data_IF_043370246935
#
_entry.id   IF_043370246935
#
_cell.length_a   1.000
_cell.length_b   1.000
_cell.length_c   1.000
_cell.angle_alpha   90.00
_cell.angle_beta   90.00
_cell.angle_gamma   90.00
#
_symmetry.space_group_name_H-M   'P 1'
#
loop_
_entity.id
_entity.type
_entity.pdbx_description
1 polymer ?
#
# COMPACT_ATOMS: atom_id res chain seq x y z
N UNK A 1 26.09 8.16 29.54
CA UNK A 1 25.63 9.28 28.58
C UNK A 1 25.95 8.24 27.25
N UNK A 2 26.66 8.09 26.37
CA UNK A 2 27.01 7.53 25.72
C UNK A 2 26.05 6.30 25.36
N UNK A 3 25.95 5.51 25.90
CA UNK A 3 25.13 4.03 25.43
C UNK A 3 23.53 4.58 25.67
N UNK A 4 23.41 6.05 26.56
CA UNK A 4 21.87 6.87 26.33
C UNK A 4 21.33 6.84 24.96
N UNK A 5 22.55 7.30 24.50
CA UNK A 5 22.51 8.09 23.46
C UNK A 5 22.56 7.11 22.33
N UNK A 6 22.82 6.04 21.87
CA UNK A 6 22.95 4.88 21.48
C UNK A 6 21.54 4.02 21.47
N UNK A 7 20.73 4.08 22.49
CA UNK A 7 19.72 3.44 22.55
C UNK A 7 18.83 3.97 21.68
N UNK A 8 17.94 2.70 21.30
CA UNK A 8 16.97 2.90 20.51
C UNK A 8 15.76 1.97 20.84
N UNK A 9 14.55 2.65 20.48
CA UNK A 9 13.42 2.28 21.20
C UNK A 9 12.30 2.15 19.91
N UNK A 10 11.67 0.71 20.05
CA UNK A 10 11.04 0.87 18.52
C UNK A 10 8.90 0.86 19.45
N UNK A 11 8.51 1.60 18.88
CA UNK A 11 7.23 1.62 19.01
C UNK A 11 6.64 0.73 17.89
N UNK A 12 5.67 -0.01 18.89
CA UNK A 12 4.41 -0.98 17.96
C UNK A 12 3.47 -0.74 18.77
N UNK A 13 2.21 0.07 17.89
CA UNK A 13 0.94 -0.12 18.45
C UNK A 13 0.06 -0.46 17.25
N UNK A 14 -1.54 -0.44 18.46
CA UNK A 14 -2.42 -1.18 17.63
C UNK A 14 -3.86 0.16 18.06
N UNK A 15 -4.39 0.28 16.53
CA UNK A 15 -5.87 0.75 16.78
C UNK A 15 -5.40 2.46 17.64
N UNK A 16 -6.35 3.13 18.26
CA UNK A 16 -5.93 4.28 19.14
C UNK A 16 -4.87 4.08 19.60
N UNK A 17 -3.99 3.43 19.75
CA UNK A 17 -2.54 3.36 20.55
C UNK A 17 -1.64 4.25 19.89
N UNK A 18 -1.88 3.96 17.85
CA UNK A 18 -1.10 4.63 17.01
C UNK A 18 -1.02 6.29 17.02
N UNK A 19 -2.57 6.51 17.55
CA UNK A 19 -2.79 8.03 17.83
C UNK A 19 -1.64 8.46 19.36
N UNK A 20 -1.72 8.18 19.98
CA UNK A 20 -0.96 8.00 21.14
C UNK A 20 0.46 7.92 21.26
N UNK A 21 0.97 6.93 20.39
CA UNK A 21 2.20 7.26 20.39
C UNK A 21 2.61 8.83 18.85
N UNK A 22 1.03 9.26 18.00
CA UNK A 22 1.44 10.47 17.49
C UNK A 22 1.55 11.25 18.53
N UNK A 23 0.38 11.02 19.18
CA UNK A 23 0.63 12.27 20.73
C UNK A 23 1.95 12.91 21.27
N UNK A 24 2.66 11.53 21.41
CA UNK A 24 3.96 11.52 22.10
C UNK A 24 5.19 12.06 21.12
N UNK A 25 4.91 11.55 19.88
CA UNK A 25 6.06 12.32 19.20
C UNK A 25 5.94 13.72 18.56
N UNK A 26 4.61 14.15 18.39
CA UNK A 26 4.24 15.21 17.60
C UNK A 26 3.97 16.61 19.11
N UNK A 27 3.78 15.93 20.19
CA UNK A 27 3.51 17.00 21.32
C UNK A 27 4.71 17.01 22.74
N UNK A 28 5.08 15.88 22.99
CA UNK A 28 6.10 16.01 23.82
C UNK A 28 7.24 15.66 23.29
N UNK A 29 7.73 14.69 22.67
CA UNK A 29 9.23 14.60 22.22
C UNK A 29 9.30 15.92 20.88
N UNK A 30 8.02 16.55 20.58
CA UNK A 30 8.55 17.57 19.17
C UNK A 30 9.73 18.53 19.42
N UNK A 31 10.77 18.74 18.89
CA UNK A 31 11.63 19.39 18.57
C UNK A 31 12.99 18.84 20.13
N UNK A 32 13.01 17.33 20.55
CA UNK A 32 13.54 17.15 20.91
C UNK A 32 14.38 15.94 20.46
N UNK A 33 15.80 15.68 21.30
CA UNK A 33 15.89 14.40 20.67
C UNK A 33 15.28 13.23 21.21
N UNK A 34 14.73 12.37 20.70
CA UNK A 34 13.64 11.23 20.96
C UNK A 34 14.67 9.74 20.62
N UNK A 35 14.47 8.88 21.86
CA UNK A 35 15.39 7.54 21.27
C UNK A 35 14.34 6.48 20.32
N UNK A 36 12.78 7.03 20.42
CA UNK A 36 12.50 6.89 19.15
C UNK A 36 13.16 6.23 17.73
N UNK A 37 13.33 5.19 16.95
CA UNK A 37 14.08 5.07 16.16
C UNK A 37 12.58 4.49 15.06
N UNK A 38 11.74 3.76 15.02
CA UNK A 38 10.48 3.29 14.01
C UNK A 38 9.34 2.98 14.46
N UNK A 39 8.59 3.41 14.12
CA UNK A 39 6.98 3.29 14.67
C UNK A 39 6.27 2.25 13.58
N UNK A 40 5.81 1.10 13.95
CA UNK A 40 4.85 0.61 13.81
C UNK A 40 3.11 0.37 13.88
N UNK A 41 2.58 0.64 13.31
CA UNK A 41 0.74 0.84 13.73
C UNK A 41 0.46 -0.40 12.88
N UNK A 42 -0.82 -1.03 13.34
CA UNK A 42 -1.63 -1.76 13.32
C UNK A 42 -3.15 -1.36 13.06
N UNK A 43 -3.77 -1.08 11.77
CA UNK A 43 -4.85 -0.21 12.00
C UNK A 43 -5.52 0.58 12.84
N UNK A 44 -4.43 1.73 12.66
CA UNK A 44 -4.47 2.84 13.33
C UNK A 44 -5.68 3.96 12.44
N UNK A 45 -6.46 4.58 13.13
CA UNK A 45 -7.13 5.50 11.88
C UNK A 45 -6.73 6.88 12.30
N UNK A 46 -5.64 6.98 11.52
CA UNK A 46 -4.56 8.29 11.71
C UNK A 46 -5.22 9.63 11.06
N UNK A 47 -6.59 9.11 9.92
CA UNK A 47 -7.73 9.90 9.61
C UNK A 47 -9.14 10.28 10.18
N UNK A 48 -9.14 9.67 11.16
CA UNK A 48 -10.21 9.32 12.11
C UNK A 48 -11.33 7.92 11.89
N UNK A 49 -12.23 8.20 12.26
CA UNK A 49 -13.52 6.86 11.67
C UNK A 49 -14.90 7.65 11.19
N UNK A 50 -15.20 7.46 10.24
CA UNK A 50 -16.23 7.91 9.88
C UNK A 50 -17.74 6.96 10.01
N UNK A 51 -18.13 8.06 10.99
CA UNK A 51 -19.30 7.16 12.00
C UNK A 51 -20.95 8.19 11.28
N UNK A 52 -20.46 9.14 10.22
CA UNK A 52 -21.51 10.21 9.88
C UNK A 52 -23.19 9.27 9.32
N UNK A 53 -22.72 8.27 8.48
CA UNK A 53 -24.02 7.52 8.55
C UNK A 53 -24.83 6.77 9.56
N UNK A 54 -24.45 6.54 10.60
CA UNK A 54 -24.91 5.33 11.72
C UNK A 54 -25.70 6.22 12.70
N UNK A 55 -27.57 5.48 12.16
CA UNK A 55 -28.75 5.67 13.07
C UNK A 55 -28.14 4.76 14.43
N UNK A 56 -27.18 4.14 14.52
CA UNK A 56 -26.85 2.69 15.70
C UNK A 56 -25.82 2.96 15.85
N UNK A 57 -24.94 3.44 17.10
CA UNK A 57 -23.26 3.76 16.86
C UNK A 57 -23.05 2.20 18.13
N UNK A 58 -22.35 1.47 17.80
CA UNK A 58 -22.12 0.32 18.66
C UNK A 58 -21.42 0.27 20.04
N UNK A 59 -21.91 -0.31 20.74
CA UNK A 59 -20.96 0.20 22.06
C UNK A 59 -19.79 -0.27 22.66
N UNK A 60 -19.11 -0.60 21.75
CA UNK A 60 -17.67 -0.57 22.10
C UNK A 60 -16.73 0.60 21.81
N UNK A 61 -17.73 1.58 20.73
CA UNK A 61 -17.66 3.24 20.44
C UNK A 61 -18.81 3.58 21.40
N UNK A 62 -17.97 3.89 22.73
CA UNK A 62 -18.59 4.89 23.56
C UNK A 62 -19.23 6.04 22.69
N UNK A 63 -19.98 6.64 23.16
CA UNK A 63 -20.66 7.78 22.35
C UNK A 63 -19.37 8.97 22.77
N UNK A 64 -19.42 9.29 24.11
CA UNK A 64 -17.71 10.32 23.74
C UNK A 64 -16.40 9.87 23.47
N UNK A 65 -16.33 8.52 22.83
CA UNK A 65 -15.01 8.16 21.57
C UNK A 65 -15.32 8.37 20.56
N UNK A 66 -16.31 8.87 19.95
CA UNK A 66 -16.66 9.30 18.47
C UNK A 66 -16.19 10.65 18.35
N UNK A 67 -16.74 11.77 19.37
CA UNK A 67 -15.79 12.84 19.33
C UNK A 67 -14.27 13.02 18.87
N UNK A 68 -13.68 11.87 20.13
CA UNK A 68 -12.04 11.85 19.46
C UNK A 68 -11.90 11.69 18.14
N UNK A 69 -12.23 10.38 17.76
CA UNK A 69 -12.01 10.39 16.12
C UNK A 69 -12.74 11.17 15.33
N UNK A 70 -13.13 12.12 15.62
CA UNK A 70 -13.24 13.08 14.61
C UNK A 70 -12.40 14.03 14.07
N UNK A 71 -12.30 14.07 12.47
CA UNK A 71 -10.97 15.50 11.98
C UNK A 71 -10.84 16.12 13.02
N UNK A 72 -11.49 17.16 13.41
CA UNK A 72 -11.41 18.32 14.25
C UNK A 72 -10.93 18.33 15.79
N UNK A 73 -11.72 17.08 16.47
CA UNK A 73 -11.12 17.09 17.73
C UNK A 73 -9.32 16.57 17.64
N UNK A 74 -9.23 15.35 16.50
CA UNK A 74 -8.01 14.91 16.33
C UNK A 74 -6.64 16.00 15.93
N UNK A 75 -7.55 16.86 15.01
CA UNK A 75 -6.09 18.23 14.83
C UNK A 75 -5.98 18.73 15.94
N UNK A 76 -7.06 19.11 16.92
CA UNK A 76 -6.56 19.75 18.63
C UNK A 76 -5.41 18.61 19.33
N UNK A 77 -5.50 17.45 19.28
CA UNK A 77 -5.32 16.92 20.01
C UNK A 77 -3.87 16.28 19.31
N UNK A 78 -3.75 16.25 18.32
CA UNK A 78 -2.34 16.03 17.34
C UNK A 78 -1.24 17.50 17.07
N UNK A 79 -2.26 18.51 17.31
CA UNK A 79 -1.25 19.80 16.78
C UNK A 79 -1.00 20.00 15.33
N UNK A 80 -1.77 19.86 14.68
CA UNK A 80 -2.03 19.69 13.27
C UNK A 80 -2.70 20.92 12.46
N UNK A 81 -2.48 21.74 12.14
CA UNK A 81 -2.90 23.22 11.39
C UNK A 81 -3.56 22.27 10.00
N UNK A 82 -4.54 23.55 9.67
CA UNK A 82 -5.55 23.33 8.86
C UNK A 82 -5.30 23.13 7.61
N UNK A 83 -4.12 23.41 7.63
CA UNK A 83 -3.04 24.07 6.01
C UNK A 83 -2.91 22.12 5.69
N UNK A 84 -2.52 21.74 6.65
CA UNK A 84 -2.31 20.51 6.73
C UNK A 84 -2.99 18.80 6.68
N UNK A 85 -2.98 18.20 5.83
CA UNK A 85 -4.24 16.51 6.58
C UNK A 85 -3.24 16.45 7.62
N UNK A 86 -4.58 15.63 8.53
CA UNK A 86 -4.70 15.32 9.90
C UNK A 86 -4.14 14.05 9.39
N UNK A 87 -3.87 12.92 9.07
CA UNK A 87 -2.76 12.13 8.67
C UNK A 87 -0.83 12.38 8.50
N UNK A 88 -0.86 13.41 8.47
CA UNK A 88 0.47 14.12 8.41
C UNK A 88 1.19 14.35 10.31
N UNK A 89 2.26 13.83 9.96
CA UNK A 89 3.17 13.92 11.19
C UNK A 89 3.70 15.49 11.69
N UNK A 90 3.16 16.77 10.76
CA UNK A 90 3.61 17.43 10.57
C UNK A 90 4.98 17.95 10.91
N UNK A 91 6.65 17.16 10.25
CA UNK A 91 7.61 17.02 10.71
C UNK A 91 7.83 16.87 12.20
N UNK A 92 7.10 16.28 12.53
CA UNK A 92 7.76 15.64 14.10
C UNK A 92 8.28 14.38 14.02
N UNK A 93 8.39 13.71 12.67
CA UNK A 93 9.16 12.76 13.02
C UNK A 93 9.14 12.02 11.22
N UNK A 94 10.06 11.13 11.07
CA UNK A 94 10.77 10.56 9.73
C UNK A 94 9.58 9.92 9.58
N UNK A 95 8.64 10.12 8.24
CA UNK A 95 7.38 9.44 7.74
C UNK A 95 8.11 8.50 6.85
N UNK A 96 9.43 7.85 6.58
CA UNK A 96 10.37 6.93 6.27
C UNK A 96 10.12 5.78 7.30
N UNK A 97 10.45 6.22 8.62
CA UNK A 97 10.46 5.39 9.73
C UNK A 97 9.01 4.96 10.73
N UNK A 98 8.10 5.37 10.14
CA UNK A 98 6.51 5.32 10.37
C UNK A 98 5.91 4.69 9.61
N UNK A 99 5.70 3.01 9.86
CA UNK A 99 4.77 1.66 9.08
C UNK A 99 3.54 1.66 9.42
N UNK A 100 2.51 2.01 8.69
CA UNK A 100 0.95 1.86 8.70
C UNK A 100 0.63 0.54 7.98
N UNK A 101 0.14 -0.59 8.69
CA UNK A 101 -0.65 -2.02 8.79
C UNK A 101 -1.76 -1.49 8.41
N UNK A 102 -2.40 -1.72 7.67
CA UNK A 102 -4.15 -1.88 7.19
C UNK A 102 -4.44 -3.08 6.84
N UNK A 103 -5.62 -3.26 7.51
CA UNK A 103 -6.19 -4.18 7.44
C UNK A 103 -7.41 -3.67 5.93
N UNK A 104 -7.91 -5.29 5.80
CA UNK A 104 -9.42 -4.51 4.30
C UNK A 104 -10.21 -5.46 4.59
N UNK A 105 -10.63 -6.33 5.37
CA UNK A 105 -11.32 -7.47 5.90
C UNK A 105 -12.67 -6.65 6.23
N UNK A 106 -13.29 -5.98 5.67
CA UNK A 106 -14.81 -5.48 6.60
C UNK A 106 -15.56 -6.57 6.83
N UNK A 107 -15.47 -7.59 6.35
CA UNK A 107 -16.39 -8.89 6.37
C UNK A 107 -16.54 -9.91 8.01
N UNK A 108 -15.05 -9.76 8.42
CA UNK A 108 -15.02 -10.95 9.40
C UNK A 108 -14.57 -10.24 10.57
N UNK A 109 -15.19 -8.62 10.34
CA UNK A 109 -15.67 -7.90 11.83
C UNK A 109 -16.42 -7.62 12.64
N UNK A 110 -16.74 -9.16 13.16
CA UNK A 110 -18.27 -9.12 14.07
C UNK A 110 -18.36 -8.44 15.30
N UNK A 111 -17.71 -7.33 15.61
CA UNK A 111 -17.53 -6.46 16.85
C UNK A 111 -19.25 -5.87 16.36
N UNK A 112 -19.56 -5.98 17.64
CA UNK A 112 -21.59 -5.39 18.58
C UNK A 112 -22.06 -6.42 17.45
N UNK A 113 -21.93 -7.87 16.66
CA UNK A 113 -23.18 -8.42 16.01
C UNK A 113 -23.04 -7.77 14.48
N UNK A 114 -21.70 -7.43 13.97
CA UNK A 114 -22.14 -7.21 12.43
C UNK A 114 -22.20 -6.21 12.58
N UNK A 115 -22.64 -4.73 13.10
CA UNK A 115 -23.23 -3.40 13.27
C UNK A 115 -22.13 -2.80 12.66
N UNK A 116 -20.76 -2.95 13.04
CA UNK A 116 -19.22 -1.96 12.57
C UNK A 116 -19.28 -2.26 11.08
N UNK A 117 -19.49 -3.55 10.86
CA UNK A 117 -19.20 -3.69 9.25
C UNK A 117 -20.14 -2.98 8.61
N UNK A 118 -21.51 -2.61 9.11
CA UNK A 118 -22.43 -2.23 8.11
C UNK A 118 -22.06 -0.58 8.41
N UNK A 119 -21.78 -0.11 9.07
CA UNK A 119 -21.57 1.07 9.30
C UNK A 119 -20.54 2.05 8.21
N UNK A 120 -19.55 1.15 7.84
CA UNK A 120 -18.21 1.69 7.88
C UNK A 120 -18.17 0.82 6.07
N UNK A 121 -18.35 -0.28 6.11
CA UNK A 121 -18.97 -1.02 4.52
C UNK A 121 -17.44 -1.26 4.13
N UNK A 122 -17.44 -1.36 2.52
CA UNK A 122 -16.23 -1.64 1.87
C UNK A 122 -14.99 -0.61 1.70
N UNK A 123 -14.15 -1.17 1.96
CA UNK A 123 -12.55 -0.59 1.67
C UNK A 123 -12.44 -0.11 3.02
N UNK A 124 -12.34 -0.86 3.65
CA UNK A 124 -12.11 -1.03 5.52
C UNK A 124 -11.66 -2.41 6.16
N UNK A 125 -11.32 -1.96 7.25
CA UNK A 125 -10.90 -3.02 8.22
C UNK A 125 -12.27 -3.78 9.20
N UNK A 126 -13.50 -2.88 8.53
CA UNK A 126 -14.78 -3.46 9.59
C UNK A 126 -14.68 -2.36 10.09
N UNK A 127 -13.51 -1.29 10.75
CA UNK A 127 -14.04 0.05 11.78
C UNK A 127 -13.17 1.06 10.93
N UNK A 128 -11.83 1.02 10.65
CA UNK A 128 -11.05 2.08 9.30
C UNK A 128 -10.94 1.94 8.34
N UNK A 129 -11.70 3.17 7.71
CA UNK A 129 -11.31 3.17 5.99
C UNK A 129 -10.00 3.11 5.42
N UNK A 130 -9.45 2.38 4.62
CA UNK A 130 -8.18 2.61 4.16
C UNK A 130 -7.56 3.51 3.82
N UNK A 131 -8.93 5.25 3.58
CA UNK A 131 -7.92 6.73 3.71
C UNK A 131 -7.70 7.05 4.40
N UNK A 132 -8.00 6.22 5.83
CA UNK A 132 -7.89 7.07 7.00
C UNK A 132 -6.38 6.21 7.86
N UNK A 133 -6.74 5.01 7.41
CA UNK A 133 -5.43 3.93 8.21
C UNK A 133 -4.30 4.55 8.17
N UNK A 134 -3.52 5.82 7.70
CA UNK A 134 -2.13 5.76 7.10
C UNK A 134 -1.94 6.83 7.37
N UNK A 135 -0.73 7.07 7.79
CA UNK A 135 -0.23 7.99 7.61
C UNK A 135 0.08 8.87 6.12
N UNK A 136 0.53 9.99 6.37
CA UNK A 136 1.22 10.72 4.28
C UNK A 136 2.67 10.20 4.57
N UNK A 137 3.20 10.22 3.19
CA UNK A 137 4.27 9.77 2.35
C UNK A 137 5.01 8.39 3.57
N UNK A 138 4.63 7.85 4.67
CA UNK A 138 5.13 6.70 5.14
C UNK A 138 4.62 5.25 4.59
N UNK A 139 5.48 4.61 4.66
CA UNK A 139 5.02 3.19 4.28
C UNK A 139 4.17 2.17 4.85
N UNK A 140 3.79 1.67 3.75
CA UNK A 140 2.16 1.02 4.33
C UNK A 140 2.08 -0.30 3.66
N UNK A 141 1.69 -1.12 4.11
CA UNK A 141 1.14 -2.70 3.59
C UNK A 141 -0.35 -2.70 3.64
N UNK A 142 -0.65 -3.27 2.94
CA UNK A 142 -2.26 -3.56 3.49
C UNK A 142 -2.65 -5.08 3.36
N UNK A 143 -3.55 -5.50 3.86
CA UNK A 143 -3.76 -7.28 4.56
C UNK A 143 -5.49 -7.58 4.41
N UNK A 144 -5.39 -8.70 4.07
CA UNK A 144 -6.69 -9.31 4.06
C UNK A 144 -7.57 -9.84 5.10
N UNK A 145 -7.40 -8.91 6.55
CA UNK A 145 -7.59 -8.98 8.14
C UNK A 145 -8.65 -8.06 8.69
N UNK A 146 -9.43 -8.09 9.50
CA UNK A 146 -10.34 -7.91 9.83
C UNK A 146 -9.36 -6.56 11.10
N UNK A 147 -9.74 -5.65 11.61
CA UNK A 147 -9.73 -4.39 12.49
C UNK A 147 -8.95 -5.02 13.57
N UNK A 148 -9.82 -6.32 14.73
CA UNK A 148 -9.31 -7.54 15.74
C UNK A 148 -10.75 -8.65 15.29
N UNK A 149 -10.58 -9.39 16.17
CA UNK A 149 -11.35 -10.51 16.59
C UNK A 149 -10.11 -11.79 16.00
N UNK A 150 -11.10 -13.23 15.47
CA UNK A 150 -10.35 -13.93 15.58
C UNK A 150 -9.51 -14.26 14.57
N UNK A 151 -9.85 -13.61 13.21
CA UNK A 151 -9.22 -13.47 11.96
C UNK A 151 -8.22 -11.53 11.78
N UNK A 152 -8.04 -11.32 13.50
CA UNK A 152 -7.53 -10.03 13.47
C UNK A 152 -6.25 -9.45 12.85
N UNK A 153 -5.56 -8.12 12.10
CA UNK A 153 -5.00 -8.08 11.89
C UNK A 153 -3.73 -7.79 12.88
N UNK A 154 -3.92 -7.99 14.53
CA UNK A 154 -2.92 -8.40 15.38
C UNK A 154 -2.34 -9.50 15.49
N UNK A 155 -3.22 -10.93 15.20
CA UNK A 155 -3.26 -11.90 15.15
C UNK A 155 -2.34 -12.55 14.03
N UNK A 156 -2.03 -11.89 13.04
CA UNK A 156 -2.24 -12.19 11.67
C UNK A 156 -1.05 -12.68 11.36
N UNK A 157 0.00 -13.97 10.55
CA UNK A 157 1.28 -13.90 10.28
C UNK A 157 1.49 -12.94 8.97
N UNK A 158 0.46 -12.37 8.52
CA UNK A 158 1.21 -11.26 7.68
C UNK A 158 1.29 -9.70 8.18
N UNK A 159 1.09 -9.81 9.23
CA UNK A 159 0.82 -8.61 10.26
C UNK A 159 2.50 -8.59 10.87
N UNK A 160 2.49 -9.57 11.66
CA UNK A 160 3.76 -10.04 12.34
C UNK A 160 5.34 -10.32 11.27
N UNK A 161 4.95 -10.40 9.82
CA UNK A 161 6.10 -10.69 9.09
C UNK A 161 6.23 -8.77 8.61
N UNK A 162 5.52 -8.39 8.71
CA UNK A 162 5.92 -7.29 7.82
C UNK A 162 6.22 -6.26 8.94
N UNK A 163 5.98 -6.28 10.42
CA UNK A 163 6.66 -5.67 11.51
C UNK A 163 8.21 -6.13 12.01
N UNK A 164 8.19 -7.32 11.81
CA UNK A 164 9.72 -8.06 11.86
C UNK A 164 10.73 -7.81 10.57
N UNK A 165 9.99 -7.56 9.54
CA UNK A 165 10.91 -6.71 8.30
C UNK A 165 11.24 -5.72 8.19
N UNK A 166 10.03 -4.80 8.52
CA UNK A 166 10.11 -3.23 8.75
C UNK A 166 11.43 -2.85 10.04
N UNK A 167 10.84 -3.47 10.84
CA UNK A 167 12.28 -3.59 12.53
C UNK A 167 13.65 -3.49 12.23
N UNK A 168 13.67 -5.16 11.17
CA UNK A 168 14.58 -5.82 11.22
C UNK A 168 15.42 -6.17 9.96
N UNK A 169 14.34 -5.72 8.89
CA UNK A 169 14.67 -5.82 7.78
C UNK A 169 16.56 -4.92 7.10
N UNK A 170 16.78 -5.20 5.68
CA UNK A 170 17.83 -5.01 5.45
C UNK A 170 17.44 -4.04 4.03
N UNK A 171 16.56 -4.18 3.04
CA UNK A 171 15.94 -2.87 2.21
C UNK A 171 14.75 -3.22 2.20
N UNK A 172 14.78 -1.81 1.57
CA UNK A 172 12.93 -1.42 1.42
C UNK A 172 12.90 -1.22 -0.14
N UNK A 173 11.96 -1.96 -0.80
CA UNK A 173 11.56 -1.88 -2.23
C UNK A 173 10.24 -1.01 -2.08
N UNK A 174 10.09 -0.13 -3.24
CA UNK A 174 8.75 0.43 -3.64
C UNK A 174 8.33 -0.19 -4.81
N UNK A 175 7.09 -0.38 -5.16
CA UNK A 175 6.55 -0.63 -6.17
C UNK A 175 5.97 0.19 -7.01
N UNK A 176 5.99 0.79 -8.31
CA UNK A 176 5.43 1.91 -9.15
C UNK A 176 4.91 1.27 -10.40
N UNK A 177 3.63 1.48 -10.78
CA UNK A 177 3.30 0.86 -11.96
C UNK A 177 3.18 2.75 -13.14
N UNK A 178 3.95 2.89 -13.80
CA UNK A 178 3.68 3.67 -15.11
C UNK A 178 3.05 3.21 -15.79
N UNK A 179 1.71 3.69 -16.49
CA UNK A 179 0.52 3.08 -18.10
C UNK A 179 1.30 4.01 -18.76
N UNK A 180 1.53 3.53 -19.92
CA UNK A 180 2.36 4.05 -20.67
C UNK A 180 1.10 4.77 -21.94
N UNK A 181 0.30 3.36 -22.27
CA UNK A 181 -0.41 3.51 -23.15
C UNK A 181 -1.59 2.27 -22.40
N UNK A 182 -2.78 2.74 -22.78
CA UNK A 182 -4.09 1.82 -22.65
C UNK A 182 -4.82 1.75 -24.05
N UNK A 183 -5.38 0.34 -24.47
CA UNK A 183 -5.90 0.13 -25.76
C UNK A 183 -7.57 0.12 -25.12
N UNK A 184 -8.78 1.00 -25.85
CA UNK A 184 -10.16 1.18 -25.59
C UNK A 184 -10.58 -0.32 -26.66
N UNK A 185 -11.22 -1.36 -25.76
CA UNK A 185 -12.42 -2.04 -26.83
C UNK A 185 -12.95 -1.37 -28.04
N UNK A 186 -12.62 -2.15 -29.18
CA UNK A 186 -13.26 -1.84 -30.41
C UNK A 186 -14.55 -1.10 -30.61
N UNK A 187 -15.62 -1.38 -29.69
CA UNK A 187 -16.66 -0.50 -30.09
C UNK A 187 -16.87 0.68 -29.24
N UNK A 188 -15.44 0.69 -27.88
CA UNK A 188 -15.52 2.14 -27.27
C UNK A 188 -14.74 3.00 -28.12
N UNK A 189 -13.29 2.71 -28.82
CA UNK A 189 -13.02 3.00 -29.75
C UNK A 189 -13.46 4.18 -30.54
N UNK A 190 -14.81 3.60 -31.09
CA UNK A 190 -15.75 3.77 -32.27
C UNK A 190 -16.40 5.35 -31.77
N UNK A 191 -16.92 5.01 -30.63
CA UNK A 191 -17.49 6.30 -29.98
C UNK A 191 -16.54 7.11 -29.41
N UNK A 192 -15.36 7.24 -29.20
CA UNK A 192 -14.00 8.24 -29.46
C UNK A 192 -13.92 8.73 -30.64
N UNK A 193 -13.58 7.79 -31.77
CA UNK A 193 -13.49 8.30 -33.18
C UNK A 193 -14.79 9.33 -33.74
N UNK A 194 -16.19 8.82 -32.90
CA UNK A 194 -16.78 9.78 -33.44
C UNK A 194 -17.36 10.98 -32.75
N UNK A 195 -15.81 11.59 -31.90
CA UNK A 195 -16.23 12.81 -30.90
C UNK A 195 -16.70 12.44 -29.46
N UNK A 196 -17.37 11.87 -28.60
CA UNK A 196 -18.16 11.50 -27.66
C UNK A 196 -16.50 11.60 -26.61
N UNK A 197 -17.16 11.92 -25.68
CA UNK A 197 -16.81 12.16 -24.45
C UNK A 197 -16.64 10.78 -23.59
N UNK A 198 -15.50 10.12 -23.52
CA UNK A 198 -14.95 8.39 -22.56
C UNK A 198 -14.67 8.65 -21.83
N UNK A 199 -14.77 8.63 -20.73
CA UNK A 199 -14.25 8.58 -19.07
C UNK A 199 -14.48 6.96 -18.69
N UNK A 200 -13.03 6.28 -18.14
CA UNK A 200 -13.09 5.14 -17.93
C UNK A 200 -11.97 5.57 -16.22
N UNK A 201 -12.26 4.26 -15.31
CA UNK A 201 -11.98 4.46 -13.80
C UNK A 201 -11.20 3.18 -13.94
N UNK A 202 -9.87 3.33 -14.15
CA UNK A 202 -9.41 2.00 -13.71
C UNK A 202 -8.91 1.27 -12.55
N UNK A 203 -8.77 -0.18 -12.40
CA UNK A 203 -8.59 -0.42 -11.07
C UNK A 203 -7.14 -1.77 -11.34
N UNK A 204 -5.88 -1.24 -10.02
CA UNK A 204 -4.98 -2.89 -10.27
C UNK A 204 -5.23 -2.94 -8.78
N UNK A 205 -5.08 -4.21 -9.39
CA UNK A 205 -4.67 -5.14 -8.49
C UNK A 205 -3.28 -5.74 -8.03
N UNK A 206 -2.55 -5.50 -6.80
CA UNK A 206 -1.49 -5.95 -6.79
C UNK A 206 -1.34 -7.15 -5.32
N UNK A 207 -0.62 -8.05 -5.29
CA UNK A 207 0.03 -9.48 -4.51
C UNK A 207 1.38 -9.35 -4.34
N UNK A 208 1.65 -9.07 -2.93
CA UNK A 208 3.15 -8.67 -2.47
C UNK A 208 3.67 -9.91 -2.00
N UNK A 209 4.74 -10.88 -2.23
CA UNK A 209 5.13 -12.30 -1.65
C UNK A 209 6.28 -12.17 -1.47
N UNK A 210 7.30 -13.06 -0.35
CA UNK A 210 8.64 -13.29 -0.63
C UNK A 210 8.79 -14.57 -0.89
N UNK A 211 9.39 -14.80 -1.54
CA UNK A 211 9.73 -16.66 -1.97
C UNK A 211 9.16 -17.57 -0.86
N UNK A 212 8.90 -18.46 -1.54
CA UNK A 212 8.73 -19.69 -0.57
C UNK A 212 7.54 -19.75 0.85
N UNK A 213 7.06 -18.49 0.78
CA UNK A 213 5.91 -17.91 1.46
C UNK A 213 4.94 -18.38 1.23
N UNK A 214 3.35 -18.33 2.07
CA UNK A 214 2.72 -18.77 1.76
C UNK A 214 1.29 -17.59 1.37
N UNK A 215 1.82 -16.96 2.68
CA UNK A 215 1.27 -15.54 3.55
C UNK A 215 1.77 -14.14 2.22
N UNK A 216 1.23 -13.10 2.30
CA UNK A 216 1.08 -12.12 1.43
C UNK A 216 1.73 -10.58 2.67
N UNK A 217 3.03 -9.99 1.86
CA UNK A 217 3.26 -9.13 2.79
C UNK A 217 2.33 -7.65 2.79
N UNK A 218 1.66 -8.06 1.01
CA UNK A 218 0.66 -6.92 0.90
C UNK A 218 -0.23 -7.36 0.05
N UNK A 219 -2.03 -7.27 -0.09
CA UNK A 219 -2.35 -7.72 -1.03
C UNK A 219 -3.63 -6.05 -0.86
N UNK A 220 -4.11 -6.07 -2.08
CA UNK A 220 -4.89 -5.13 -2.95
C UNK A 220 -5.92 -6.25 -3.90
N UNK A 221 -7.26 -6.14 -3.67
CA UNK A 221 -7.90 -6.74 -5.02
C UNK A 221 -8.80 -5.98 -5.06
N UNK A 222 -9.97 -6.04 -6.16
CA UNK A 222 -11.37 -5.97 -6.28
C UNK A 222 -12.34 -6.63 -5.22
N UNK A 223 -12.14 -8.26 -5.24
CA UNK A 223 -12.70 -8.92 -4.49
C UNK A 223 -12.38 -9.11 -3.28
N UNK A 224 -11.72 -8.18 -2.44
CA UNK A 224 -11.51 -7.70 -1.53
C UNK A 224 -11.80 -6.26 -0.79
N UNK A 225 -12.11 -5.59 -1.91
CA UNK A 225 -12.92 -4.32 -1.68
C UNK A 225 -11.83 -3.83 -1.51
N UNK A 226 -10.86 -3.70 -2.32
CA UNK A 226 -9.40 -2.87 -1.47
C UNK A 226 -8.43 -2.18 -2.93
N UNK A 227 -8.99 -2.68 -4.48
CA UNK A 227 -7.96 -2.65 -5.15
C UNK A 227 -7.84 -0.87 -5.13
N UNK A 228 -6.66 -0.58 -5.96
CA UNK A 228 -6.32 0.65 -6.43
C UNK A 228 -6.33 1.48 -7.16
N UNK A 229 -7.54 2.08 -7.02
CA UNK A 229 -8.24 3.38 -8.00
C UNK A 229 -7.06 3.91 -8.67
N UNK A 230 -7.12 4.06 -10.25
CA UNK A 230 -6.43 4.59 -11.26
C UNK A 230 -6.77 5.62 -11.74
N UNK A 231 -7.44 6.94 -11.73
CA UNK A 231 -8.09 8.19 -12.34
C UNK A 231 -7.31 7.93 -13.28
N UNK A 232 -8.19 8.47 -14.80
CA UNK A 232 -7.56 8.91 -16.01
C UNK A 232 -7.24 9.46 -15.92
N UNK A 233 -6.67 10.87 -15.27
CA UNK A 233 -5.72 11.65 -15.63
C UNK A 233 -4.75 11.45 -15.13
N UNK A 234 -4.26 10.57 -13.94
CA UNK A 234 -3.50 9.91 -13.66
C UNK A 234 -2.56 9.11 -14.92
N UNK A 235 -3.24 8.42 -15.64
CA UNK A 235 -2.88 7.37 -16.80
C UNK A 235 -2.18 8.70 -17.61
N UNK A 236 -3.01 9.44 -18.27
CA UNK A 236 -2.93 10.35 -19.26
C UNK A 236 -1.67 11.32 -19.46
N UNK A 237 -1.39 11.80 -17.92
CA UNK A 237 -0.05 12.19 -17.19
C UNK A 237 1.05 11.41 -17.37
N UNK A 238 0.89 10.21 -17.36
CA UNK A 238 2.02 9.32 -17.56
C UNK A 238 2.32 8.77 -16.02
N UNK A 239 1.70 9.50 -14.54
CA UNK A 239 2.04 9.87 -13.25
C UNK A 239 2.38 8.46 -12.98
N UNK A 240 3.24 7.87 -12.18
CA UNK A 240 3.31 6.68 -11.43
C UNK A 240 2.63 6.32 -10.67
N UNK A 241 2.01 4.97 -10.35
CA UNK A 241 0.82 4.69 -9.52
C UNK A 241 1.65 4.13 -8.98
N UNK A 242 1.77 4.09 -7.10
CA UNK A 242 2.36 3.11 -6.56
C UNK A 242 1.26 2.05 -5.68
N UNK A 243 1.94 0.47 -5.71
CA UNK A 243 1.62 0.00 -5.38
C UNK A 243 1.63 -0.73 -4.27
N UNK A 244 3.03 -1.00 -3.93
CA UNK A 244 3.48 -1.76 -2.68
C UNK A 244 4.82 -0.73 -2.25
N UNK A 245 4.90 -0.79 -0.79
CA UNK A 245 5.42 -0.97 -0.29
C UNK A 245 6.38 -2.45 0.53
N UNK A 246 7.26 -2.85 0.01
CA UNK A 246 7.94 -3.92 1.23
C UNK A 246 9.71 -3.67 1.69
N UNK A 247 9.37 -4.72 2.87
CA UNK A 247 10.81 -4.66 3.64
C UNK A 247 11.21 -5.90 3.07
N UNK A 248 12.35 -6.27 2.66
CA UNK A 248 13.10 -7.79 2.71
C UNK A 248 14.55 -7.68 3.69
N UNK A 249 14.29 -9.11 4.53
CA UNK A 249 15.07 -10.10 5.37
C UNK A 249 16.41 -10.48 4.98
N UNK A 250 17.55 -10.17 5.18
CA UNK A 250 18.39 -11.51 4.36
C UNK A 250 18.50 -12.59 5.63
N UNK A 251 18.22 -12.02 6.83
CA UNK A 251 18.49 -13.58 7.37
C UNK A 251 16.87 -14.34 7.14
N UNK A 252 16.06 -14.36 6.60
CA UNK A 252 15.28 -14.74 6.33
C UNK A 252 15.06 -15.38 5.02
N UNK A 253 16.00 -15.05 4.02
CA UNK A 253 16.04 -16.34 2.58
C UNK A 253 15.81 -17.45 3.04
N UNK A 254 14.83 -18.19 1.88
CA UNK A 254 14.56 -19.64 2.21
C UNK A 254 15.82 -20.62 2.16
N UNK A 255 16.63 -20.38 1.07
CA UNK A 255 17.98 -21.12 0.76
C UNK A 255 19.01 -19.95 1.37
N UNK A 256 19.75 -20.42 2.29
CA UNK A 256 20.86 -19.44 2.89
C UNK A 256 21.99 -19.50 2.00
N UNK A 257 21.95 -20.00 0.82
CA UNK A 257 23.31 -19.99 0.22
C UNK A 257 23.50 -19.38 -0.99
N UNK A 258 21.47 -19.03 -1.25
CA UNK A 258 20.97 -18.17 -2.35
C UNK A 258 22.14 -16.75 -1.87
N UNK A 259 22.44 -15.89 -3.54
CA UNK A 259 22.99 -14.54 -3.54
C UNK A 259 21.50 -13.53 -2.85
N UNK A 260 20.52 -14.06 -3.50
CA UNK A 260 19.34 -12.74 -3.58
C UNK A 260 18.28 -13.27 -2.86
N UNK A 261 17.39 -12.39 -2.55
CA UNK A 261 16.05 -12.08 -2.03
C UNK A 261 15.34 -12.00 -2.95
N UNK A 262 14.66 -13.21 -2.94
CA UNK A 262 13.38 -13.32 -3.84
C UNK A 262 12.03 -12.64 -3.48
N UNK A 263 11.18 -12.44 -4.37
CA UNK A 263 9.45 -11.84 -3.53
C UNK A 263 9.09 -11.92 -4.99
N UNK A 264 7.86 -11.64 -5.59
CA UNK A 264 7.10 -11.74 -6.41
C UNK A 264 5.63 -10.50 -6.15
N UNK A 265 5.77 -9.97 -7.38
CA UNK A 265 4.24 -9.04 -7.70
C UNK A 265 3.58 -9.76 -8.24
N UNK A 266 2.25 -10.49 -7.85
CA UNK A 266 1.23 -10.51 -8.80
C UNK A 266 -0.01 -9.24 -8.91
N UNK A 267 0.31 -8.83 -10.47
CA UNK A 267 -0.34 -7.94 -11.25
C UNK A 267 -1.26 -7.27 -12.20
N UNK A 268 -2.00 -6.87 -11.51
CA UNK A 268 -3.60 -7.11 -12.58
C UNK A 268 -3.34 -5.31 -12.96
N UNK A 269 -4.27 -5.07 -14.09
CA UNK A 269 -4.97 -3.68 -14.02
C UNK A 269 -6.55 -4.50 -14.98
N UNK A 270 -7.53 -4.28 -13.91
CA UNK A 270 -9.03 -4.78 -14.53
C UNK A 270 -9.05 -3.61 -15.61
N UNK A 271 -10.30 -4.23 -16.43
CA UNK A 271 -11.01 -3.48 -17.10
C UNK A 271 -12.20 -2.70 -16.62
N UNK A 272 -11.79 -1.62 -16.75
CA UNK A 272 -12.75 -0.72 -16.45
C UNK A 272 -14.14 -0.48 -16.61
N UNK A 273 -15.57 -0.24 -16.54
CA UNK A 273 -16.57 0.19 -16.40
C UNK A 273 -16.11 1.56 -17.20
N UNK A 274 -16.56 1.37 -18.66
CA UNK A 274 -16.56 2.79 -19.52
C UNK A 274 -18.00 3.75 -19.47
N UNK A 275 -17.82 4.84 -19.58
CA UNK A 275 -19.15 5.68 -19.29
C UNK A 275 -18.76 6.96 -20.66
N UNK A 276 -19.89 6.74 -21.32
CA UNK A 276 -20.01 7.55 -22.82
C UNK A 276 -20.74 8.87 -22.85
N UNK A 277 -20.69 9.96 -22.92
CA UNK A 277 -21.25 10.84 -22.79
C UNK A 277 -22.52 10.88 -21.02
N UNK A 278 -21.79 10.82 -20.77
CA UNK A 278 -22.40 10.56 -18.75
C UNK A 278 -23.02 9.10 -18.83
N UNK A 279 -23.67 7.91 -19.85
CA UNK A 279 -23.86 7.04 -19.30
C UNK A 279 -23.29 5.96 -19.69
N UNK A 280 -23.46 4.67 -19.07
CA UNK A 280 -22.54 3.60 -18.41
C UNK A 280 -22.75 2.60 -19.72
N UNK A 281 -21.83 2.19 -20.44
CA UNK A 281 -21.54 1.44 -21.96
C UNK A 281 -21.49 -0.04 -21.38
N UNK A 282 -22.35 -0.65 -21.20
CA UNK A 282 -22.90 -2.61 -20.49
C UNK A 282 -22.68 -3.06 -21.70
N UNK A 283 -22.48 -2.88 -22.66
CA UNK A 283 -22.42 -3.43 -24.68
C UNK A 283 -21.41 -4.31 -24.69
N UNK A 284 -21.67 -5.36 -24.56
CA UNK A 284 -20.41 -6.55 -24.70
C UNK A 284 -19.48 -6.53 -23.87
N UNK A 285 -20.16 -6.34 -22.67
CA UNK A 285 -19.00 -6.49 -21.34
C UNK A 285 -19.28 -7.94 -20.75
N UNK A 286 -18.19 -8.87 -20.12
CA UNK A 286 -18.02 -9.56 -19.31
C UNK A 286 -17.19 -9.00 -18.02
N UNK A 287 -17.52 -9.22 -16.81
CA UNK A 287 -16.99 -8.62 -15.63
C UNK A 287 -15.72 -9.10 -15.49
N UNK A 288 -14.97 -8.87 -14.83
CA UNK A 288 -13.35 -9.21 -14.10
C UNK A 288 -12.54 -9.72 -15.07
N UNK A 289 -12.61 -8.86 -16.28
CA UNK A 289 -11.82 -8.86 -17.46
C UNK A 289 -10.19 -8.02 -17.17
N UNK A 290 -8.77 -8.83 -17.61
CA UNK A 290 -8.12 -7.67 -17.51
C UNK A 290 -7.58 -6.95 -18.31
N UNK A 291 -7.12 -5.81 -18.51
CA UNK A 291 -6.15 -5.13 -19.50
C UNK A 291 -4.33 -5.57 -19.12
N UNK A 292 -4.36 -6.39 -17.96
CA UNK A 292 -3.03 -7.05 -17.45
C UNK A 292 -2.91 -7.73 -17.05
N UNK A 293 -2.78 -9.14 -16.78
CA UNK A 293 -2.15 -9.82 -15.35
C UNK A 293 -1.14 -10.51 -15.84
N UNK A 294 -0.44 -10.82 -14.80
CA UNK A 294 0.99 -10.77 -14.65
C UNK A 294 1.86 -11.47 -13.63
N UNK A 295 1.80 -12.26 -13.11
CA UNK A 295 2.73 -12.43 -11.66
C UNK A 295 4.23 -12.75 -12.33
N UNK A 296 4.67 -11.45 -11.41
CA UNK A 296 6.12 -11.19 -12.00
C UNK A 296 6.77 -11.95 -10.73
N UNK A 297 8.06 -12.79 -10.94
CA UNK A 297 9.20 -12.92 -10.02
C UNK A 297 10.33 -12.31 -10.28
N UNK A 298 10.73 -11.75 -8.90
CA UNK A 298 11.54 -10.83 -8.57
C UNK A 298 12.76 -11.27 -7.47
N UNK A 299 14.36 -10.98 -8.02
CA UNK A 299 14.79 -11.36 -6.95
C UNK A 299 16.12 -10.36 -7.04
N UNK A 300 16.42 -9.53 -6.13
CA UNK A 300 17.79 -8.51 -6.28
C UNK A 300 18.94 -9.27 -4.77
N UNK A 301 19.74 -8.90 -5.82
CA UNK A 301 21.02 -9.50 -5.12
C UNK A 301 22.41 -8.46 -5.87
N UNK A 302 23.67 -8.44 -5.01
CA UNK A 302 24.38 -7.40 -4.93
C UNK A 302 25.53 -7.96 -5.60
N UNK A 303 25.99 -7.12 -5.88
CA UNK A 303 27.56 -7.47 -7.07
C UNK A 303 28.46 -6.07 -6.64
N UNK A 304 29.43 -6.11 -6.13
CA UNK A 304 30.37 -4.71 -5.74
C UNK A 304 29.46 -3.90 -5.23
N UNK A 305 28.57 -4.73 -4.47
CA UNK A 305 27.98 -3.65 -3.20
C UNK A 305 26.66 -2.75 -3.88
N UNK A 306 26.70 -2.77 -5.26
CA UNK A 306 25.33 -2.74 -5.89
C UNK A 306 24.39 -3.60 -5.90
N UNK A 307 23.04 -3.01 -6.23
CA UNK A 307 21.96 -3.81 -6.29
C UNK A 307 21.85 -3.90 -7.64
N UNK A 308 21.71 -5.82 -7.97
CA UNK A 308 20.62 -6.01 -9.49
C UNK A 308 19.64 -6.48 -9.14
N UNK A 309 19.08 -6.63 -9.92
CA UNK A 309 18.10 -7.33 -10.05
C UNK A 309 17.87 -8.48 -11.33
N UNK A 310 16.88 -9.32 -10.83
CA UNK A 310 16.26 -10.06 -11.99
C UNK A 310 15.09 -10.66 -12.18
N UNK A 311 14.42 -10.85 -13.33
CA UNK A 311 13.02 -10.91 -12.80
C UNK A 311 12.75 -11.79 -14.11
N UNK A 312 11.40 -12.42 -13.69
CA UNK A 312 10.51 -13.34 -15.03
C UNK A 312 9.61 -13.17 -14.68
N UNK A 313 8.42 -13.91 -15.96
CA UNK A 313 7.22 -13.68 -16.02
C UNK A 313 6.73 -14.77 -15.96
N UNK A 314 5.62 -15.10 -15.42
CA UNK A 314 5.65 -16.96 -14.66
C UNK A 314 4.54 -17.52 -15.89
N UNK A 315 3.68 -16.39 -16.84
CA UNK A 315 3.15 -16.89 -17.87
C UNK A 315 3.98 -17.36 -19.07
N UNK A 316 5.10 -17.00 -18.62
CA UNK A 316 6.21 -17.78 -20.00
C UNK A 316 7.37 -18.75 -19.34
N UNK A 317 7.69 -18.47 -18.21
CA UNK A 317 8.54 -19.53 -17.01
C UNK A 317 8.03 -19.27 -15.86
N UNK A 318 6.99 -20.81 -14.95
CA UNK A 318 7.31 -20.07 -14.29
C UNK A 318 8.34 -20.63 -13.13
N UNK A 319 7.84 -19.46 -11.92
CA UNK A 319 8.84 -19.59 -10.77
C UNK A 319 10.48 -18.79 -11.19
N UNK A 320 11.11 -19.07 -12.12
CA UNK A 320 11.86 -18.32 -12.99
C UNK A 320 12.59 -16.85 -12.85
N UNK A 321 13.74 -16.69 -12.62
CA UNK A 321 13.93 -15.21 -13.08
C UNK A 321 15.16 -15.11 -13.84
N UNK A 322 14.58 -15.34 -14.96
CA UNK A 322 15.69 -15.05 -16.21
C UNK A 322 16.35 -13.87 -16.88
N UNK A 323 15.70 -13.10 -16.38
CA UNK A 323 16.11 -11.65 -17.14
C UNK A 323 16.90 -10.75 -16.22
N UNK A 324 17.48 -9.83 -16.97
CA UNK A 324 18.24 -8.47 -16.15
C UNK A 324 17.35 -7.47 -16.28
N UNK A 325 16.79 -6.47 -14.99
CA UNK A 325 16.48 -5.12 -15.26
C UNK A 325 17.75 -4.27 -15.46
N UNK A 326 17.69 -3.22 -16.26
CA UNK A 326 18.25 -1.99 -16.23
C UNK A 326 18.30 -1.22 -14.36
N UNK A 327 19.20 -0.86 -14.04
CA UNK A 327 19.23 -0.10 -12.76
C UNK A 327 19.58 1.12 -13.34
N UNK A 328 19.48 2.18 -12.43
CA UNK A 328 19.41 3.55 -12.55
C UNK A 328 19.78 3.82 -10.97
N UNK A 329 20.97 4.37 -10.59
CA UNK A 329 21.13 5.46 -9.23
C UNK A 329 19.77 6.28 -9.19
N UNK A 330 19.40 6.50 -8.31
CA UNK A 330 18.43 7.48 -7.15
C UNK A 330 19.03 8.78 -6.79
N UNK A 331 19.16 10.20 -7.42
CA UNK A 331 19.33 10.87 -6.41
C UNK A 331 18.57 12.02 -5.91
N UNK A 332 18.71 12.41 -4.77
CA UNK A 332 17.70 13.59 -3.95
C UNK A 332 18.44 14.68 -3.36
N UNK A 333 18.52 16.16 -3.58
CA UNK A 333 18.84 16.78 -3.08
C UNK A 333 20.51 16.88 -3.59
N UNK A 334 20.86 16.31 -4.51
CA UNK A 334 22.08 16.12 -4.49
C UNK A 334 23.17 14.84 -4.01
N UNK A 335 22.01 14.55 -3.61
CA UNK A 335 22.94 13.03 -3.12
C UNK A 335 21.81 11.78 -3.36
N UNK A 336 23.32 10.61 -3.24
CA UNK A 336 22.37 9.50 -3.52
C UNK A 336 21.67 8.67 -2.47
N UNK A 337 20.28 8.04 -2.97
CA UNK A 337 19.38 7.50 -1.53
C UNK A 337 19.51 6.42 -2.08
N UNK A 338 19.58 5.61 -3.30
CA UNK A 338 18.83 4.71 -3.69
C UNK A 338 19.13 3.84 -4.84
N UNK A 339 18.60 2.84 -5.45
CA UNK A 339 18.68 2.43 -7.10
C UNK A 339 17.55 2.35 -7.67
N UNK A 340 16.66 2.63 -8.54
CA UNK A 340 15.64 2.22 -9.26
C UNK A 340 15.88 1.27 -10.49
N UNK A 341 15.19 0.49 -10.62
CA UNK A 341 15.04 -0.67 -11.64
C UNK A 341 13.59 -0.49 -12.15
N UNK A 342 13.73 -1.01 -14.15
CA UNK A 342 12.60 -0.49 -15.12
C UNK A 342 12.29 -1.84 -15.67
N UNK A 343 11.28 -2.17 -15.47
CA UNK A 343 10.92 -3.64 -16.24
C UNK A 343 9.67 -3.06 -17.12
N UNK A 344 10.17 -3.44 -18.41
CA UNK A 344 8.66 -3.23 -19.16
C UNK A 344 7.46 -4.31 -19.19
N UNK A 345 6.02 -3.82 -18.90
CA UNK A 345 5.36 -4.38 -18.84
C UNK A 345 4.20 -4.39 -20.07
N UNK A 346 3.87 -5.72 -20.63
CA UNK A 346 2.69 -5.37 -21.97
C UNK A 346 1.54 -6.52 -22.01
N UNK A 347 0.54 -6.00 -22.09
CA UNK A 347 -0.38 -6.78 -23.10
C UNK A 347 -0.91 -6.65 -24.48
N UNK A 348 -0.37 -7.03 -25.31
CA UNK A 348 -0.87 -6.29 -26.77
C UNK A 348 -2.13 -6.94 -27.66
N UNK A 349 -2.99 -7.53 -26.30
CA UNK A 349 -4.54 -7.15 -26.68
C UNK A 349 -5.15 -6.36 -27.03
N UNK A 350 -6.35 -6.53 -27.46
CA UNK A 350 -7.30 -5.23 -27.14
C UNK A 350 -8.64 -5.52 -26.62
N UNK A 351 -8.77 -5.08 -26.01
CA UNK A 351 -7.85 -4.26 -24.95
C UNK A 351 -7.53 -4.69 -24.38
N UNK A 352 -5.61 -3.51 -23.71
CA UNK A 352 -4.63 -4.09 -23.19
C UNK A 352 -3.91 -2.99 -23.18
N UNK A 353 -2.35 -2.94 -22.46
CA UNK A 353 -1.94 -2.20 -22.15
C UNK A 353 -0.51 -2.24 -22.28
N UNK A 354 0.34 -0.95 -22.20
CA UNK A 354 2.11 -0.79 -21.92
C UNK A 354 2.17 0.03 -20.71
N UNK A 355 3.15 -0.27 -19.99
CA UNK A 355 4.40 0.14 -19.28
C UNK A 355 5.03 -0.21 -18.97
N UNK A 356 5.37 0.51 -17.65
CA UNK A 356 6.69 -0.30 -16.77
C UNK A 356 5.90 -0.38 -15.12
N UNK A 357 7.09 -1.53 -14.60
CA UNK A 357 6.61 -1.69 -13.10
C UNK A 357 7.75 -1.03 -12.68
N UNK A 358 8.19 0.08 -12.23
CA UNK A 358 9.43 0.60 -11.60
C UNK A 358 9.42 0.21 -10.47
N UNK A 359 10.13 -0.68 -9.75
CA UNK A 359 10.80 -1.00 -8.56
C UNK A 359 12.40 0.09 -8.08
N UNK A 360 11.86 0.61 -7.06
CA UNK A 360 12.85 1.49 -6.22
C UNK A 360 13.23 0.83 -5.06
N UNK A 361 14.45 0.44 -4.65
CA UNK A 361 15.19 0.07 -3.61
C UNK A 361 16.34 1.05 -2.56
N UNK A 362 16.10 0.71 -1.36
CA UNK A 362 16.85 1.46 -0.84
C UNK A 362 17.71 0.64 0.35
N UNK A 363 18.55 0.59 0.73
CA UNK A 363 19.47 0.39 2.03
C UNK A 363 18.04 0.70 3.24
N UNK A 364 18.12 -0.29 4.12
CA UNK A 364 17.49 -0.49 5.70
C UNK A 364 18.13 -0.94 6.55
N UNK A 365 18.21 0.56 7.29
CA UNK A 365 19.41 -0.36 8.79
C UNK A 365 19.11 1.05 9.55
#
# INVERSE_FOLDING_TARGET
RKARKAFKIHLVAHSMGGLIARCYLQNIAAGKETPVDRVFTYGTPHGGIDLRGLGNIPSFVKFNEIDTFSESRMRGYLKIPKSKPVTSLNGAFDESRFFCLVGTDYKDYDAAKGLAQRAVGPMSDGLVMIQNAAVDGAPRAFVHRAHSGHYGIVNSEEGYQNLKRFLFGNVRVEALLEITELSLPPNVQKQVDAGKKVKASYHAEVVARVRGKRWALHRRTVDEESAIFIPFEKVKAQDPVHLASAFLMRSERVDKSAAGLGFSLDLGVVVPEYEIDGALFLKQHFEGGYLYREKINLEIFWENDEPRLRYGFDSKQPNQTSRSATVAKIEENGGFVGYEFRIPVAQNTRPGMKGTLILRSFGWG
#
